data_IF_828103867654
#
_entry.id   IF_828103867654
#
_cell.length_a   1.000
_cell.length_b   1.000
_cell.length_c   1.000
_cell.angle_alpha   90.00
_cell.angle_beta   90.00
_cell.angle_gamma   90.00
#
_symmetry.space_group_name_H-M   'P 1'
#
loop_
_entity.id
_entity.type
_entity.pdbx_description
1 polymer ?
#
# COMPACT_ATOMS: atom_id res chain seq x y z
N UNK A 1 -13.91 -13.22 -33.07
CA UNK A 1 -14.69 -11.99 -32.28
C UNK A 1 -13.40 -12.57 -31.33
N UNK A 2 -12.45 -11.64 -30.78
CA UNK A 2 -11.67 -11.85 -29.68
C UNK A 2 -12.29 -10.36 -28.92
N UNK A 3 -12.95 -10.79 -27.88
CA UNK A 3 -13.36 -9.22 -27.03
C UNK A 3 -12.22 -9.33 -26.07
N UNK A 4 -12.11 -7.97 -26.35
CA UNK A 4 -10.95 -7.23 -25.63
C UNK A 4 -12.19 -6.71 -24.53
N UNK A 5 -11.41 -7.41 -23.73
CA UNK A 5 -12.45 -6.95 -22.00
C UNK A 5 -11.27 -5.79 -21.86
N UNK A 6 -12.17 -4.59 -22.13
CA UNK A 6 -11.48 -3.42 -21.66
C UNK A 6 -11.67 -2.70 -20.00
N UNK A 7 -10.08 -3.29 -19.72
CA UNK A 7 -9.87 -3.08 -17.97
C UNK A 7 -10.53 -1.79 -17.67
N UNK A 8 -11.08 -1.71 -16.55
CA UNK A 8 -11.72 -0.38 -16.19
C UNK A 8 -10.53 0.65 -15.99
N UNK A 9 -10.34 2.09 -16.61
CA UNK A 9 -8.79 2.66 -16.72
C UNK A 9 -9.08 3.76 -15.31
N UNK A 10 -8.82 2.96 -14.57
CA UNK A 10 -8.78 4.09 -13.57
C UNK A 10 -7.21 3.98 -12.44
N UNK A 11 -6.16 2.85 -12.88
CA UNK A 11 -4.90 2.66 -12.26
C UNK A 11 -4.10 4.09 -11.93
N UNK A 12 -3.77 4.07 -10.75
CA UNK A 12 -2.32 5.07 -10.63
C UNK A 12 -1.46 4.39 -11.50
N UNK A 13 -1.25 3.51 -11.09
CA UNK A 13 -0.08 2.44 -11.61
C UNK A 13 -0.28 1.19 -12.93
N UNK A 14 0.35 0.83 -13.46
CA UNK A 14 0.10 -0.82 -14.40
C UNK A 14 0.81 -1.60 -13.77
N UNK A 15 0.71 -2.27 -12.59
CA UNK A 15 0.77 -3.46 -12.04
C UNK A 15 -0.27 -4.36 -11.83
N UNK A 16 -0.50 -5.44 -12.53
CA UNK A 16 -1.07 -6.48 -12.06
C UNK A 16 -1.26 -7.00 -10.72
N UNK A 17 -2.40 -6.87 -9.49
CA UNK A 17 -2.02 -6.93 -8.60
C UNK A 17 -2.06 -8.68 -8.17
N UNK A 18 -2.43 -9.54 -8.83
CA UNK A 18 -3.07 -10.87 -8.52
C UNK A 18 -1.55 -11.73 -9.26
N UNK A 19 -0.83 -11.34 -10.49
CA UNK A 19 0.44 -11.50 -11.27
C UNK A 19 1.49 -10.79 -9.86
N UNK A 20 1.69 -9.63 -9.81
CA UNK A 20 2.90 -9.46 -9.56
C UNK A 20 2.59 -8.52 -8.37
N UNK A 21 1.66 -9.28 -7.38
CA UNK A 21 1.55 -8.74 -5.92
C UNK A 21 2.77 -7.80 -5.09
N UNK A 22 4.00 -8.25 -4.98
CA UNK A 22 5.09 -7.68 -4.92
C UNK A 22 5.12 -6.14 -4.92
N UNK A 23 5.71 -6.13 -6.60
CA UNK A 23 5.54 -4.89 -6.98
C UNK A 23 4.24 -4.22 -6.87
N UNK A 24 3.23 -4.66 -6.62
CA UNK A 24 1.92 -3.56 -6.71
C UNK A 24 1.74 -3.34 -5.04
N UNK A 25 2.43 -3.90 -4.31
CA UNK A 25 2.13 -4.00 -3.03
C UNK A 25 3.59 -2.53 -3.02
N UNK A 26 4.52 -2.88 -3.11
CA UNK A 26 5.48 -1.72 -3.08
C UNK A 26 5.24 -0.42 -3.96
N UNK A 27 4.56 -0.62 -4.77
CA UNK A 27 3.73 0.83 -5.46
C UNK A 27 2.75 1.01 -4.62
N UNK A 28 1.98 0.63 -4.47
CA UNK A 28 0.80 1.36 -3.76
C UNK A 28 1.57 1.74 -2.50
N UNK A 29 1.96 1.20 -1.87
CA UNK A 29 2.75 1.60 -0.53
C UNK A 29 3.44 3.02 -0.25
N UNK A 30 4.45 3.10 -1.81
CA UNK A 30 5.35 4.53 -2.04
C UNK A 30 3.94 5.64 -2.10
N UNK A 31 3.01 5.10 -3.60
CA UNK A 31 1.86 5.92 -3.69
C UNK A 31 1.19 6.60 -2.71
N UNK A 32 0.58 6.29 -2.03
CA UNK A 32 -0.17 6.31 -0.65
C UNK A 32 0.22 6.57 0.42
N UNK A 33 1.60 6.98 0.14
CA UNK A 33 2.34 7.45 1.01
C UNK A 33 2.27 6.81 2.81
N UNK A 34 2.41 5.24 2.65
CA UNK A 34 2.28 4.64 3.63
C UNK A 34 3.19 4.05 4.20
N UNK A 35 4.98 4.30 3.64
CA UNK A 35 5.99 3.90 4.21
C UNK A 35 6.94 4.36 2.87
N UNK A 36 7.85 4.87 3.66
CA UNK A 36 8.71 5.57 3.04
C UNK A 36 10.29 4.40 2.51
N UNK A 37 10.25 3.82 1.89
CA UNK A 37 11.09 2.34 0.95
C UNK A 37 12.59 3.24 1.09
N UNK A 38 12.62 4.10 0.92
CA UNK A 38 13.85 4.90 0.16
C UNK A 38 14.79 5.41 1.47
N UNK A 39 14.82 4.92 3.22
CA UNK A 39 15.34 5.33 4.22
C UNK A 39 16.62 4.93 3.87
N UNK A 40 16.93 3.64 3.38
CA UNK A 40 18.22 3.10 3.32
C UNK A 40 18.69 2.46 4.39
N UNK A 41 18.37 1.59 5.12
CA UNK A 41 18.21 0.67 6.24
C UNK A 41 17.29 -0.07 6.06
N UNK A 42 17.95 -1.49 5.84
CA UNK A 42 17.24 -3.07 5.34
C UNK A 42 16.06 -3.15 6.55
N UNK A 43 15.01 -3.31 6.52
CA UNK A 43 14.06 -3.64 7.42
C UNK A 43 13.28 -2.36 8.43
N UNK A 44 14.24 -1.45 7.88
CA UNK A 44 13.47 0.08 8.97
C UNK A 44 12.61 0.96 7.68
N UNK A 45 11.56 0.69 7.63
CA UNK A 45 10.65 1.64 6.81
C UNK A 45 10.09 2.96 7.86
N UNK A 46 10.27 3.95 7.74
CA UNK A 46 9.76 4.97 8.10
C UNK A 46 8.13 4.85 8.09
N UNK A 47 7.09 5.47 8.63
CA UNK A 47 5.87 5.49 8.54
C UNK A 47 5.13 6.74 8.30
N UNK A 48 5.13 7.97 7.14
CA UNK A 48 4.23 8.85 7.11
C UNK A 48 2.82 9.23 7.96
N UNK A 49 2.65 10.17 8.18
CA UNK A 49 1.51 10.74 8.56
C UNK A 49 0.41 9.66 8.35
N UNK A 50 -0.23 9.68 7.59
CA UNK A 50 -1.37 8.67 7.08
C UNK A 50 -1.41 7.29 7.59
N UNK A 51 -0.23 6.78 7.15
CA UNK A 51 0.38 4.95 8.16
C UNK A 51 -0.21 5.65 9.24
N UNK A 52 0.75 5.94 9.99
CA UNK A 52 1.06 6.44 11.17
C UNK A 52 -0.61 7.11 12.28
N UNK A 53 -1.36 7.59 11.56
CA UNK A 53 -2.70 7.85 12.07
C UNK A 53 -3.27 6.80 12.40
N UNK A 54 -3.58 5.58 11.09
CA UNK A 54 -3.92 4.23 10.95
C UNK A 54 -3.69 3.22 12.21
N UNK A 55 -2.14 2.91 12.28
CA UNK A 55 -1.65 2.92 13.68
C UNK A 55 -2.46 2.90 14.82
N UNK A 56 -2.38 4.24 15.15
CA UNK A 56 -2.63 5.34 16.33
C UNK A 56 -3.89 4.20 16.16
N UNK A 57 -5.02 4.62 15.52
CA UNK A 57 -6.46 3.97 15.63
C UNK A 57 -6.50 2.29 16.01
N UNK A 58 -5.61 1.97 15.16
CA UNK A 58 -5.95 0.43 15.62
C UNK A 58 -5.07 -0.09 17.07
N UNK A 59 -4.37 0.55 17.44
CA UNK A 59 -3.59 0.48 18.31
C UNK A 59 -4.47 0.56 20.11
N UNK A 60 -5.35 2.49 19.47
CA UNK A 60 -6.51 2.94 20.47
C UNK A 60 -7.82 1.55 20.72
N UNK A 61 -8.23 0.94 19.69
CA UNK A 61 -9.25 -0.22 19.55
C UNK A 61 -8.50 -1.28 20.80
N UNK A 62 -7.41 -1.63 20.48
CA UNK A 62 -6.74 -2.83 21.05
C UNK A 62 -6.68 -2.31 22.58
N UNK A 63 -6.20 -1.35 23.01
CA UNK A 63 -6.04 -1.03 24.35
C UNK A 63 -7.53 -0.75 24.92
N UNK A 64 -8.30 -0.37 24.18
CA UNK A 64 -9.65 -0.10 24.57
C UNK A 64 -10.33 -1.89 25.11
N UNK A 65 -10.04 -2.21 24.62
CA UNK A 65 -10.48 -3.84 24.45
C UNK A 65 -9.44 -4.68 25.68
N UNK A 66 -8.26 -4.28 26.07
CA UNK A 66 -7.63 -5.10 27.00
C UNK A 66 -7.70 -4.53 28.34
#
# INVERSE_FOLDING_TARGET
>A
MSGNEEKPRSTIFDIDKENDFPNWFGEICKVAELADIRYGVKGFTPFPPWSFMTMNNMFALLEEVL
#
